data_IF_863363336051
#
_entry.id   IF_863363336051
#
_cell.length_a   1.000
_cell.length_b   1.000
_cell.length_c   1.000
_cell.angle_alpha   90.00
_cell.angle_beta   90.00
_cell.angle_gamma   90.00
#
_symmetry.space_group_name_H-M   'P 1'
#
loop_
_entity.id
_entity.type
_entity.pdbx_description
1 polymer ?
#
# COMPACT_ATOMS: atom_id res chain seq x y z
N UNK A 1 33.54 16.85 89.52
CA UNK A 1 34.24 17.40 90.12
C UNK A 1 34.86 16.64 91.61
N UNK A 2 36.36 16.64 91.21
CA UNK A 2 36.93 16.10 92.64
C UNK A 2 36.53 16.59 94.10
N UNK A 3 36.60 16.26 95.02
CA UNK A 3 35.71 16.17 96.35
C UNK A 3 36.83 17.17 96.91
N UNK A 4 36.96 18.30 96.59
CA UNK A 4 38.69 19.32 96.50
C UNK A 4 38.05 20.30 97.44
N UNK A 5 36.68 20.35 97.78
CA UNK A 5 36.25 21.04 98.79
C UNK A 5 35.84 20.24 100.03
N UNK A 6 35.91 19.47 100.07
CA UNK A 6 36.02 18.22 101.09
C UNK A 6 37.46 18.11 101.84
N UNK A 7 38.40 17.77 100.76
CA UNK A 7 39.84 17.94 101.43
C UNK A 7 39.93 19.06 101.62
N UNK A 8 39.74 20.29 101.19
CA UNK A 8 39.89 21.88 102.02
C UNK A 8 39.77 21.62 102.99
N UNK A 9 38.64 21.52 103.39
CA UNK A 9 37.88 21.61 104.59
C UNK A 9 38.44 20.62 105.87
N UNK A 10 39.36 19.33 105.25
CA UNK A 10 39.91 18.35 106.61
C UNK A 10 41.35 19.68 106.48
N UNK A 11 41.91 20.08 106.02
CA UNK A 11 43.24 21.07 106.06
C UNK A 11 42.73 21.68 107.15
N UNK A 12 41.90 22.95 106.99
CA UNK A 12 41.35 23.56 107.74
C UNK A 12 41.27 22.90 108.98
N UNK A 13 40.98 22.41 109.32
CA UNK A 13 40.35 21.43 110.36
C UNK A 13 41.69 21.09 111.60
N UNK A 14 42.53 20.69 111.15
CA UNK A 14 43.86 20.04 111.44
C UNK A 14 44.51 21.10 112.72
N UNK A 15 45.22 20.32 113.52
CA UNK A 15 45.73 20.93 114.92
C UNK A 15 46.72 21.40 115.29
N UNK A 16 47.74 21.32 114.13
CA UNK A 16 48.93 21.78 114.16
C UNK A 16 49.45 22.70 112.94
N UNK A 17 50.02 24.05 113.09
CA UNK A 17 50.23 25.01 112.11
C UNK A 17 49.41 25.68 111.33
N UNK A 18 48.07 26.14 111.87
CA UNK A 18 47.24 27.07 111.84
C UNK A 18 47.57 28.32 110.20
N UNK A 19 48.29 29.24 110.39
CA UNK A 19 48.61 30.27 109.36
C UNK A 19 49.04 29.49 108.28
N UNK A 20 49.95 28.72 107.80
CA UNK A 20 50.62 27.48 107.22
C UNK A 20 49.33 27.32 106.54
N UNK A 21 48.56 26.42 107.20
CA UNK A 21 47.28 25.76 106.83
C UNK A 21 46.40 26.61 105.87
N UNK A 22 46.06 27.95 106.56
CA UNK A 22 45.05 28.88 105.91
C UNK A 22 45.70 29.62 104.30
N UNK A 23 46.71 29.57 104.59
CA UNK A 23 47.66 30.16 103.38
C UNK A 23 47.23 29.07 102.28
N UNK A 24 47.49 27.60 102.50
CA UNK A 24 47.13 26.58 101.36
C UNK A 24 45.73 26.48 101.13
N UNK A 25 45.13 26.22 102.05
CA UNK A 25 43.41 26.19 102.13
C UNK A 25 42.90 27.75 100.70
N UNK A 26 43.41 28.88 101.28
CA UNK A 26 43.08 29.96 99.94
C UNK A 26 43.70 30.54 98.82
N UNK A 27 44.77 29.47 98.62
CA UNK A 27 45.26 29.54 97.40
C UNK A 27 45.04 28.18 96.54
N UNK A 28 44.54 26.98 97.07
CA UNK A 28 44.03 25.83 96.25
C UNK A 28 42.42 26.28 96.37
N UNK A 29 42.02 26.95 97.00
CA UNK A 29 40.40 27.11 97.00
C UNK A 29 40.32 28.42 95.87
N UNK A 30 40.77 29.47 95.59
CA UNK A 30 41.69 30.40 94.62
C UNK A 30 41.81 29.70 92.95
N UNK A 31 42.53 28.61 93.06
CA UNK A 31 42.77 28.02 91.73
C UNK A 31 41.54 27.06 91.72
N UNK A 32 40.89 26.49 92.65
CA UNK A 32 39.65 25.66 92.13
C UNK A 32 38.44 26.88 91.96
N UNK A 33 38.25 27.43 92.37
CA UNK A 33 37.16 28.80 91.52
C UNK A 33 37.70 28.62 90.33
N UNK A 34 38.99 29.16 90.06
CA UNK A 34 39.38 29.58 88.16
C UNK A 34 38.96 28.19 87.78
N UNK A 35 39.39 27.16 88.13
CA UNK A 35 39.21 26.01 87.30
C UNK A 35 38.17 25.91 87.02
N UNK A 36 36.95 26.01 88.13
CA UNK A 36 35.64 25.73 87.86
C UNK A 36 35.08 26.46 87.16
N UNK A 37 35.36 28.32 86.79
CA UNK A 37 35.18 28.75 86.19
C UNK A 37 35.53 28.45 84.28
N UNK A 38 36.47 28.24 84.32
CA UNK A 38 37.03 27.90 83.16
C UNK A 38 36.30 26.63 82.71
N UNK A 39 36.23 25.44 83.49
CA UNK A 39 35.66 24.10 82.80
C UNK A 39 33.90 24.70 82.65
N UNK A 40 33.34 25.55 83.59
CA UNK A 40 32.16 26.40 83.15
C UNK A 40 32.23 27.01 81.79
N UNK A 41 33.19 27.59 81.47
CA UNK A 41 32.81 28.33 80.19
C UNK A 41 33.19 27.61 78.90
N UNK A 42 34.66 26.77 79.12
CA UNK A 42 34.12 25.53 78.08
C UNK A 42 33.16 24.45 77.57
N UNK A 43 32.40 24.33 78.60
CA UNK A 43 31.36 23.69 78.39
C UNK A 43 30.12 24.29 78.14
N UNK A 44 30.36 25.40 78.18
CA UNK A 44 29.12 26.86 77.71
C UNK A 44 29.60 26.90 75.90
N UNK A 45 30.79 27.11 75.97
CA UNK A 45 31.49 26.98 74.45
C UNK A 45 31.18 25.87 73.38
N UNK A 46 31.34 24.82 74.19
CA UNK A 46 31.22 23.52 73.07
C UNK A 46 29.93 23.03 73.36
N UNK A 47 28.84 23.92 74.02
CA UNK A 47 27.41 23.31 73.73
C UNK A 47 26.84 24.17 72.49
N UNK A 48 27.20 25.76 72.42
CA UNK A 48 27.04 26.67 71.82
C UNK A 48 27.52 26.28 70.37
N UNK A 49 28.94 25.63 70.50
CA UNK A 49 29.52 25.33 68.95
C UNK A 49 28.96 23.71 68.44
N UNK A 50 28.23 22.93 69.48
CA UNK A 50 27.34 21.96 68.97
C UNK A 50 26.18 22.71 67.89
N UNK A 51 25.26 23.67 69.01
CA UNK A 51 24.33 24.46 68.09
C UNK A 51 24.47 25.16 67.11
N UNK A 52 25.67 25.41 66.70
CA UNK A 52 25.93 26.24 65.61
C UNK A 52 26.21 25.29 64.48
N UNK A 53 26.81 24.04 64.70
CA UNK A 53 26.59 23.37 63.71
C UNK A 53 25.51 23.04 63.50
N UNK A 54 24.51 22.37 64.80
CA UNK A 54 23.52 21.53 64.04
C UNK A 54 22.63 23.28 63.20
N UNK A 55 22.57 23.98 63.29
CA UNK A 55 22.07 25.18 62.32
C UNK A 55 22.91 25.15 61.16
N UNK A 56 24.15 25.23 61.13
CA UNK A 56 24.60 24.88 59.87
C UNK A 56 24.48 24.12 58.84
N UNK A 57 24.04 22.60 59.53
CA UNK A 57 23.65 21.32 59.05
C UNK A 57 22.33 21.82 58.18
N UNK A 58 21.36 22.16 58.82
CA UNK A 58 20.08 22.65 58.36
C UNK A 58 20.31 23.97 56.81
N UNK A 59 21.10 24.62 57.23
CA UNK A 59 21.29 25.94 56.91
C UNK A 59 21.34 25.22 54.88
N UNK A 60 22.75 23.94 55.42
CA UNK A 60 22.97 23.53 54.29
C UNK A 60 22.39 22.88 53.18
N UNK A 61 21.15 21.76 54.04
CA UNK A 61 20.11 21.36 53.36
C UNK A 61 19.16 22.14 53.34
N UNK A 62 18.96 23.12 53.64
CA UNK A 62 18.02 23.89 53.11
C UNK A 62 18.62 24.30 51.84
N UNK A 63 19.49 24.86 51.63
CA UNK A 63 20.36 25.04 50.32
C UNK A 63 20.63 23.97 49.39
N UNK A 64 20.79 23.16 49.19
CA UNK A 64 20.88 21.86 48.75
C UNK A 64 19.03 21.61 47.99
N UNK A 65 18.15 22.19 48.80
CA UNK A 65 16.63 21.66 48.24
C UNK A 65 16.60 23.09 47.50
N UNK A 66 16.98 24.35 47.81
CA UNK A 66 17.02 25.35 47.09
C UNK A 66 17.08 25.10 45.96
N UNK A 67 18.35 24.08 45.40
CA UNK A 67 19.51 25.01 43.76
C UNK A 67 18.64 22.87 43.43
N UNK A 68 17.82 22.36 43.90
CA UNK A 68 17.31 21.51 43.55
C UNK A 68 15.59 22.05 42.84
N UNK A 69 15.16 23.06 43.61
CA UNK A 69 13.84 23.26 43.38
C UNK A 69 14.37 24.23 41.73
N UNK A 70 15.76 25.17 42.03
CA UNK A 70 15.73 25.79 40.93
C UNK A 70 16.14 24.82 39.38
N UNK A 71 16.73 23.72 39.66
CA UNK A 71 17.28 22.97 38.48
C UNK A 71 15.78 22.06 37.84
N UNK A 72 14.73 21.78 38.40
CA UNK A 72 13.52 21.63 38.63
C UNK A 72 12.87 22.62 37.38
N UNK A 73 13.03 24.09 37.59
CA UNK A 73 12.28 25.03 37.62
C UNK A 73 12.89 25.40 35.82
N UNK A 74 14.36 25.17 35.55
CA UNK A 74 14.70 25.29 34.64
C UNK A 74 14.54 24.45 33.60
N UNK A 75 14.45 22.96 33.91
CA UNK A 75 13.94 22.02 32.72
C UNK A 75 12.63 21.97 32.71
N UNK A 76 11.58 22.49 33.47
CA UNK A 76 10.32 22.94 33.19
C UNK A 76 10.19 24.45 32.11
N UNK A 77 11.27 25.43 32.33
CA UNK A 77 11.48 26.36 31.69
C UNK A 77 11.73 25.93 30.09
N UNK A 78 12.89 24.97 29.99
CA UNK A 78 13.53 24.51 28.91
C UNK A 78 12.02 23.48 27.96
N UNK A 79 11.26 23.25 28.37
CA UNK A 79 10.40 21.62 28.09
C UNK A 79 8.81 23.32 27.57
N UNK A 80 9.00 24.36 28.18
CA UNK A 80 7.76 24.83 27.44
C UNK A 80 8.46 25.92 26.63
N UNK A 81 9.69 26.14 26.59
CA UNK A 81 10.30 26.26 25.30
C UNK A 81 10.44 26.21 23.72
N UNK A 82 10.75 24.53 24.14
CA UNK A 82 10.35 23.96 22.99
C UNK A 82 8.63 23.42 22.30
N UNK A 83 7.78 23.61 23.76
CA UNK A 83 6.33 23.71 23.08
C UNK A 83 6.06 25.05 22.66
N UNK A 84 6.40 26.12 22.67
CA UNK A 84 6.27 27.74 22.11
C UNK A 84 6.94 27.40 20.90
N UNK A 85 7.82 26.70 21.01
CA UNK A 85 8.61 26.72 19.13
C UNK A 85 8.38 26.42 18.41
N UNK A 86 7.78 24.66 18.67
CA UNK A 86 6.69 23.70 17.74
C UNK A 86 5.53 24.52 17.67
N UNK A 87 4.72 25.33 18.47
CA UNK A 87 3.62 26.21 17.93
C UNK A 87 4.01 27.09 16.92
N UNK A 88 4.86 27.79 17.24
CA UNK A 88 5.29 28.98 16.78
C UNK A 88 5.43 28.28 15.11
N UNK A 89 5.82 27.52 15.10
CA UNK A 89 6.35 26.88 13.68
C UNK A 89 4.81 26.19 13.10
N UNK A 90 4.09 25.28 13.82
CA UNK A 90 2.68 24.84 13.42
C UNK A 90 1.91 26.35 12.86
N UNK A 91 2.01 27.64 13.88
CA UNK A 91 1.42 28.91 13.36
C UNK A 91 2.00 29.49 11.93
N UNK A 92 3.36 29.44 12.12
CA UNK A 92 3.89 29.75 10.58
C UNK A 92 3.60 29.13 9.78
N UNK A 93 3.30 27.33 9.60
CA UNK A 93 3.07 26.84 8.10
C UNK A 93 1.27 27.34 7.81
N UNK A 94 0.40 27.32 8.96
CA UNK A 94 -1.00 27.67 8.58
C UNK A 94 -0.81 28.90 8.01
N UNK A 95 0.10 29.95 8.04
CA UNK A 95 -0.48 31.55 8.24
C UNK A 95 0.18 31.13 6.61
N UNK A 96 1.41 30.50 5.97
CA UNK A 96 1.81 30.22 4.49
C UNK A 96 0.76 29.64 3.96
N UNK A 97 -0.14 28.59 4.35
CA UNK A 97 -1.18 27.87 3.52
C UNK A 97 -2.07 29.07 3.44
N UNK A 98 -2.80 29.92 4.45
CA UNK A 98 -3.59 30.96 4.24
C UNK A 98 -3.55 31.94 3.24
N UNK A 99 -1.93 31.79 3.19
CA UNK A 99 -1.63 33.36 2.35
C UNK A 99 -2.06 32.62 0.65
N UNK A 100 -1.21 31.49 0.82
CA UNK A 100 -1.43 30.83 -0.83
C UNK A 100 -3.22 30.68 -1.05
N UNK A 101 -4.09 30.61 0.10
CA UNK A 101 -5.52 30.42 -0.30
C UNK A 101 -5.74 31.73 -0.70
N UNK A 102 -5.58 33.14 0.06
CA UNK A 102 -5.73 34.21 -0.38
C UNK A 102 -5.13 34.96 -1.26
N UNK A 103 -3.84 34.61 -1.78
CA UNK A 103 -3.75 35.34 -2.77
C UNK A 103 -3.84 34.02 -4.06
N UNK A 104 -5.00 33.39 -4.13
CA UNK A 104 -5.79 32.34 -5.17
C UNK A 104 -4.65 31.64 -6.19
N UNK A 105 -3.59 31.09 -5.61
CA UNK A 105 -2.51 30.17 -5.82
C UNK A 105 -3.02 28.82 -5.48
N UNK A 106 -3.45 28.26 -6.91
CA UNK A 106 -3.94 26.99 -6.76
C UNK A 106 -3.20 26.02 -6.66
N UNK A 107 -3.82 25.64 -5.41
CA UNK A 107 -3.13 24.55 -4.17
C UNK A 107 -2.61 23.32 -4.94
N UNK A 108 -1.59 22.51 -5.03
CA UNK A 108 -1.44 21.44 -5.95
C UNK A 108 -2.59 20.28 -5.27
N UNK A 109 -3.31 20.45 -3.91
CA UNK A 109 -4.11 19.13 -3.26
C UNK A 109 -6.10 20.20 -4.20
N UNK A 110 -5.85 21.22 -4.69
CA UNK A 110 -6.70 21.61 -5.33
C UNK A 110 -6.82 21.13 -6.63
N UNK A 111 -5.87 20.67 -7.26
CA UNK A 111 -5.60 20.21 -8.47
C UNK A 111 -5.32 18.75 -8.88
N UNK A 112 -4.79 18.28 -7.57
CA UNK A 112 -4.81 16.79 -7.45
C UNK A 112 -5.73 16.39 -6.03
N UNK A 113 -6.72 16.51 -5.89
CA UNK A 113 -7.30 15.50 -4.55
C UNK A 113 -6.89 14.16 -4.18
N UNK A 114 -6.90 13.89 -3.63
CA UNK A 114 -7.44 12.54 -3.11
C UNK A 114 -7.87 11.70 -4.08
N UNK A 115 -7.94 10.21 -4.49
CA UNK A 115 -8.59 10.09 -5.78
C UNK A 115 -8.33 10.30 -6.69
N UNK A 116 -7.57 11.60 -7.36
CA UNK A 116 -7.14 11.29 -8.62
C UNK A 116 -6.38 10.42 -9.23
N UNK A 117 -6.28 10.52 -10.91
CA UNK A 117 -5.50 9.74 -11.85
C UNK A 117 -4.12 10.74 -12.23
N UNK A 118 -3.40 10.58 -12.30
CA UNK A 118 -1.67 11.07 -12.65
C UNK A 118 -1.44 10.23 -13.52
N UNK A 119 -1.47 10.14 -15.33
CA UNK A 119 -0.95 9.64 -16.42
C UNK A 119 0.28 10.16 -16.83
N UNK A 120 1.66 9.64 -17.22
CA UNK A 120 2.94 9.99 -17.71
C UNK A 120 3.14 8.71 -18.54
N UNK A 121 4.33 9.30 -19.12
CA UNK A 121 5.00 7.70 -19.93
C UNK A 121 6.47 7.77 -19.63
N UNK A 122 6.48 8.62 -18.37
CA UNK A 122 8.12 8.45 -17.72
C UNK A 122 7.40 7.70 -15.92
N UNK A 123 8.35 6.94 -15.74
CA UNK A 123 7.93 5.65 -14.80
C UNK A 123 8.31 6.53 -13.33
N UNK A 124 8.54 7.73 -13.74
CA UNK A 124 8.39 8.53 -12.22
C UNK A 124 7.26 8.51 -11.57
N UNK A 125 6.97 7.98 -9.87
CA UNK A 125 6.15 8.31 -9.10
C UNK A 125 5.84 10.32 -8.65
N UNK A 126 4.59 10.33 -8.96
CA UNK A 126 4.49 11.63 -8.74
C UNK A 126 4.85 12.46 -7.22
N UNK A 127 5.09 11.04 -6.64
CA UNK A 127 5.34 11.66 -5.35
C UNK A 127 6.32 12.52 -5.40
N UNK A 128 7.45 11.82 -5.99
CA UNK A 128 8.66 12.79 -5.76
C UNK A 128 8.97 13.96 -6.92
N UNK A 129 7.48 14.28 -7.28
CA UNK A 129 7.26 15.71 -8.63
C UNK A 129 6.55 17.01 -7.63
N UNK A 130 5.66 15.84 -7.42
CA UNK A 130 4.51 17.16 -6.36
C UNK A 130 4.21 16.91 -5.22
N UNK A 131 4.84 15.81 -4.48
CA UNK A 131 5.01 15.39 -3.12
C UNK A 131 3.21 14.68 -2.76
N UNK A 132 2.94 14.58 -1.81
CA UNK A 132 1.62 13.32 -1.39
C UNK A 132 2.04 12.32 -1.15
N UNK A 133 1.39 11.09 -1.62
CA UNK A 133 1.15 9.30 -1.34
C UNK A 133 0.74 9.02 -2.69
N UNK A 134 1.26 8.51 -3.73
CA UNK A 134 0.87 7.74 -4.28
C UNK A 134 0.76 6.46 -5.01
N UNK A 135 0.31 5.68 -5.45
CA UNK A 135 0.54 4.19 -5.50
C UNK A 135 -0.02 3.77 -7.17
N UNK A 136 0.60 3.05 -7.90
CA UNK A 136 -0.04 2.79 -9.26
C UNK A 136 -0.96 2.04 -9.48
N UNK A 137 -2.00 2.38 -10.56
CA UNK A 137 -3.07 2.09 -10.88
C UNK A 137 -3.31 1.29 -12.18
N UNK A 138 -4.08 1.15 -12.42
CA UNK A 138 -4.86 0.21 -13.73
C UNK A 138 -3.54 -0.41 -14.87
N UNK A 139 -3.01 -1.13 -13.86
CA UNK A 139 -1.61 -1.89 -14.80
C UNK A 139 -2.23 -2.81 -15.59
N UNK A 140 -1.91 -2.38 -17.07
CA UNK A 140 -2.28 -3.31 -18.58
C UNK A 140 -4.19 -3.43 -18.78
N UNK A 141 -4.53 -2.17 -18.20
CA UNK A 141 -6.16 -1.84 -18.53
C UNK A 141 -6.15 -0.25 -18.85
N UNK A 142 -7.59 0.41 -19.41
CA UNK A 142 -7.48 1.35 -19.85
C UNK A 142 -8.71 2.11 -18.76
N UNK A 143 -8.59 3.13 -18.72
CA UNK A 143 -9.76 3.75 -17.44
C UNK A 143 -11.67 3.74 -18.44
N UNK A 144 -12.53 3.21 -17.67
CA UNK A 144 -13.59 3.49 -17.88
C UNK A 144 -14.40 4.24 -17.25
N UNK A 145 -14.71 4.94 -17.55
CA UNK A 145 -16.07 5.51 -17.13
C UNK A 145 -17.12 5.16 -15.86
N UNK A 146 -17.21 5.49 -14.80
CA UNK A 146 -18.64 4.95 -14.05
C UNK A 146 -19.65 5.28 -14.22
N UNK A 147 -20.41 4.67 -14.73
CA UNK A 147 -22.35 4.29 -15.33
C UNK A 147 -22.93 3.64 -14.27
N UNK A 148 -23.28 4.58 -13.14
CA UNK A 148 -24.30 3.87 -12.36
C UNK A 148 -25.77 3.64 -12.51
N UNK A 149 -26.12 3.34 -14.03
CA UNK A 149 -27.34 2.93 -14.19
C UNK A 149 -26.59 1.67 -15.07
N UNK A 150 -25.40 1.52 -15.14
CA UNK A 150 -24.72 -0.23 -16.07
C UNK A 150 -24.40 -0.97 -14.80
N UNK A 151 -24.76 -1.90 -15.13
CA UNK A 151 -24.67 -3.11 -13.97
C UNK A 151 -22.86 -3.50 -14.05
N UNK A 152 -22.45 -3.25 -15.35
CA UNK A 152 -20.59 -3.74 -15.91
C UNK A 152 -20.21 -2.72 -15.10
N UNK A 153 -20.59 -1.20 -14.95
CA UNK A 153 -19.59 -0.04 -15.36
C UNK A 153 -19.81 0.44 -13.62
N UNK A 154 -20.67 0.15 -12.98
CA UNK A 154 -21.40 0.63 -11.44
C UNK A 154 -20.98 1.01 -10.18
N UNK A 155 -19.63 0.64 -10.38
CA UNK A 155 -18.40 0.86 -9.08
C UNK A 155 -17.19 1.27 -9.57
N UNK A 156 -16.71 1.76 -8.95
CA UNK A 156 -14.82 2.41 -9.02
C UNK A 156 -14.40 1.02 -8.63
N UNK A 157 -13.48 1.05 -9.56
CA UNK A 157 -12.36 0.09 -9.56
C UNK A 157 -12.30 -1.18 -9.93
N UNK A 158 -14.16 -1.38 -10.49
CA UNK A 158 -14.51 -2.71 -10.89
C UNK A 158 -13.42 -2.86 -12.58
N UNK A 159 -13.13 -4.63 -12.23
CA UNK A 159 -12.18 -5.06 -13.52
C UNK A 159 -12.68 -5.36 -14.65
N UNK A 160 -12.56 -5.40 -15.94
CA UNK A 160 -12.65 -6.91 -17.11
C UNK A 160 -12.35 -6.34 -17.52
N UNK A 161 -13.23 -7.17 -19.00
CA UNK A 161 -12.71 -6.70 -20.29
C UNK A 161 -11.71 -8.19 -20.34
N UNK A 162 -11.12 -8.82 -22.00
CA UNK A 162 -9.76 -9.63 -22.14
C UNK A 162 -9.51 -8.99 -23.51
N UNK A 163 -8.07 -9.27 -23.56
CA UNK A 163 -7.41 -8.74 -24.63
C UNK A 163 -7.24 -9.82 -25.37
N UNK A 164 -7.52 -11.42 -25.11
CA UNK A 164 -7.73 -12.22 -25.93
C UNK A 164 -8.96 -12.38 -26.85
N UNK A 165 -8.93 -12.79 -27.56
CA UNK A 165 -10.82 -13.39 -28.31
C UNK A 165 -11.71 -14.25 -27.61
N UNK A 166 -12.45 -14.16 -27.56
CA UNK A 166 -13.33 -15.59 -26.47
C UNK A 166 -13.24 -16.30 -27.76
N UNK A 167 -13.44 -17.76 -27.01
CA UNK A 167 -13.81 -18.84 -27.44
C UNK A 167 -15.34 -18.37 -28.63
N UNK A 168 -15.28 -19.08 -29.35
CA UNK A 168 -16.99 -18.96 -29.80
C UNK A 168 -17.10 -19.99 -30.95
N UNK A 169 -18.12 -20.31 -31.31
CA UNK A 169 -18.73 -21.34 -32.34
C UNK A 169 -19.57 -20.56 -33.46
N UNK A 170 -19.21 -21.10 -34.44
CA UNK A 170 -20.19 -20.86 -35.40
C UNK A 170 -20.97 -22.03 -35.80
N UNK A 171 -22.54 -22.25 -35.88
CA UNK A 171 -22.98 -23.32 -36.73
C UNK A 171 -23.64 -22.92 -37.69
N UNK A 172 -23.47 -23.52 -38.67
CA UNK A 172 -23.67 -23.56 -39.78
C UNK A 172 -25.22 -24.85 -39.98
N UNK A 173 -26.67 -24.28 -40.06
CA UNK A 173 -27.90 -24.40 -40.44
C UNK A 173 -28.39 -24.92 -41.56
N UNK A 174 -27.60 -25.97 -42.52
CA UNK A 174 -28.57 -26.25 -43.92
C UNK A 174 -29.30 -27.92 -43.67
N UNK A 175 -30.38 -27.94 -44.10
CA UNK A 175 -30.67 -29.32 -44.88
C UNK A 175 -30.37 -29.15 -46.10
N UNK A 176 -29.66 -30.67 -46.62
CA UNK A 176 -29.62 -31.31 -48.37
C UNK A 176 -31.18 -30.74 -48.91
N UNK A 177 -31.55 -30.18 -49.77
CA UNK A 177 -32.46 -30.12 -50.42
C UNK A 177 -32.49 -31.08 -51.43
N UNK A 178 -32.45 -32.29 -51.66
CA UNK A 178 -32.76 -32.71 -52.93
C UNK A 178 -33.56 -32.26 -53.74
N UNK A 179 -33.25 -31.60 -54.28
CA UNK A 179 -33.94 -30.93 -55.62
C UNK A 179 -34.07 -32.02 -56.59
N UNK A 180 -35.16 -32.88 -56.23
CA UNK A 180 -35.53 -33.80 -57.60
C UNK A 180 -36.38 -33.74 -58.71
N UNK A 181 -35.33 -33.64 -60.07
CA UNK A 181 -36.12 -33.21 -61.34
C UNK A 181 -35.68 -32.60 -61.65
N UNK A 182 -34.58 -32.58 -63.04
CA UNK A 182 -34.32 -32.08 -64.42
C UNK A 182 -34.01 -33.36 -65.37
N UNK A 183 -35.25 -33.93 -66.03
CA UNK A 183 -35.25 -34.70 -67.18
C UNK A 183 -34.67 -34.12 -68.16
N UNK A 184 -33.66 -34.66 -69.18
CA UNK A 184 -32.74 -34.32 -70.01
C UNK A 184 -32.81 -35.93 -71.04
N UNK A 185 -33.10 -35.68 -72.73
CA UNK A 185 -33.05 -36.70 -73.75
C UNK A 185 -31.27 -36.96 -74.18
N UNK A 186 -30.92 -37.68 -74.61
CA UNK A 186 -30.02 -37.76 -75.42
C UNK A 186 -30.10 -38.34 -77.07
N UNK A 187 -29.72 -37.98 -77.88
CA UNK A 187 -30.52 -38.45 -79.16
C UNK A 187 -29.31 -38.99 -79.85
N UNK A 188 -28.95 -40.08 -79.85
CA UNK A 188 -27.63 -41.14 -79.97
C UNK A 188 -27.92 -41.51 -81.37
N UNK A 189 -27.79 -41.07 -82.71
CA UNK A 189 -27.77 -41.24 -84.08
C UNK A 189 -27.05 -42.65 -84.29
N UNK A 190 -27.94 -43.59 -84.73
CA UNK A 190 -27.39 -45.18 -84.80
C UNK A 190 -28.01 -45.05 -86.40
N UNK A 191 -27.00 -45.82 -87.22
CA UNK A 191 -27.43 -45.95 -88.69
C UNK A 191 -28.20 -46.96 -88.67
N UNK A 192 -29.37 -46.91 -88.59
CA UNK A 192 -30.91 -48.41 -89.21
C UNK A 192 -29.84 -49.50 -90.45
N UNK A 193 -29.50 -50.48 -89.64
CA UNK A 193 -29.11 -51.44 -91.31
C UNK A 193 -30.44 -51.45 -91.80
N UNK A 194 -30.66 -51.60 -93.94
CA UNK A 194 -31.61 -52.18 -94.44
C UNK A 194 -32.12 -53.11 -94.14
N UNK A 195 -33.12 -53.33 -93.78
CA UNK A 195 -34.02 -54.80 -94.11
C UNK A 195 -33.85 -56.10 -93.99
N UNK A 196 -33.97 -57.13 -93.11
CA UNK A 196 -33.56 -58.18 -93.11
C UNK A 196 -33.79 -59.53 -94.19
N UNK A 197 -32.68 -60.17 -94.61
CA UNK A 197 -32.71 -61.60 -95.35
C UNK A 197 -32.67 -62.08 -94.17
N UNK A 198 -34.04 -62.91 -93.68
CA UNK A 198 -33.80 -64.51 -93.28
C UNK A 198 -32.86 -64.96 -93.04
N UNK A 199 -31.85 -65.58 -92.02
CA UNK A 199 -31.82 -66.84 -91.03
C UNK A 199 -31.16 -66.97 -90.31
N UNK A 200 -31.35 -67.50 -89.37
CA UNK A 200 -30.08 -67.67 -88.22
C UNK A 200 -29.20 -67.43 -87.02
N UNK A 201 -29.69 -67.36 -85.82
CA UNK A 201 -28.99 -68.05 -84.81
C UNK A 201 -27.55 -67.65 -84.50
N UNK A 202 -27.11 -66.52 -83.75
CA UNK A 202 -25.79 -66.18 -83.29
C UNK A 202 -24.99 -65.02 -83.14
N UNK A 203 -24.50 -64.10 -82.24
CA UNK A 203 -23.45 -63.09 -81.59
C UNK A 203 -22.99 -62.11 -82.65
N UNK A 204 -23.48 -61.31 -82.14
CA UNK A 204 -22.92 -60.12 -81.41
C UNK A 204 -21.68 -59.00 -82.75
N UNK A 205 -22.07 -58.09 -83.26
CA UNK A 205 -21.41 -56.72 -83.17
C UNK A 205 -19.93 -56.90 -84.33
N UNK A 206 -19.90 -56.17 -85.62
CA UNK A 206 -19.10 -55.39 -86.18
C UNK A 206 -19.81 -54.56 -86.98
N UNK A 207 -20.40 -53.60 -87.48
CA UNK A 207 -20.30 -52.66 -88.44
C UNK A 207 -19.78 -52.32 -89.46
N UNK A 208 -18.89 -52.76 -90.32
CA UNK A 208 -18.06 -52.01 -91.10
C UNK A 208 -18.03 -51.05 -91.43
N UNK A 209 -17.49 -49.40 -91.53
CA UNK A 209 -17.50 -48.59 -92.66
C UNK A 209 -17.92 -48.31 -94.03
N UNK A 210 -19.46 -48.38 -94.73
CA UNK A 210 -19.63 -48.68 -96.03
C UNK A 210 -20.98 -47.72 -96.25
N UNK A 211 -21.34 -47.08 -97.05
CA UNK A 211 -22.44 -46.11 -98.01
C UNK A 211 -23.43 -46.06 -97.54
N UNK A 212 -24.02 -44.82 -96.83
CA UNK A 212 -24.90 -44.07 -96.69
C UNK A 212 -25.90 -44.21 -97.51
N UNK A 213 -27.39 -43.94 -97.54
CA UNK A 213 -28.77 -43.92 -98.64
C UNK A 213 -29.34 -42.18 -97.77
N UNK A 214 -29.54 -41.52 -98.49
CA UNK A 214 -29.84 -40.73 -97.97
C UNK A 214 -31.33 -40.77 -97.65
N UNK A 215 -32.21 -41.56 -97.05
CA UNK A 215 -33.39 -41.69 -96.63
C UNK A 215 -34.02 -42.01 -95.22
N UNK A 216 -33.68 -42.58 -94.00
CA UNK A 216 -34.48 -42.52 -93.43
C UNK A 216 -34.69 -42.16 -92.07
N UNK A 217 -36.10 -42.13 -91.84
CA UNK A 217 -36.16 -41.44 -90.54
C UNK A 217 -35.35 -41.61 -89.20
N UNK A 218 -35.53 -40.85 -88.19
CA UNK A 218 -34.92 -41.00 -86.84
C UNK A 218 -35.68 -41.29 -86.46
N UNK A 219 -35.39 -42.71 -85.65
CA UNK A 219 -36.08 -43.82 -84.75
C UNK A 219 -36.10 -42.87 -83.16
N UNK A 220 -36.96 -41.74 -82.59
CA UNK A 220 -36.69 -41.33 -81.42
C UNK A 220 -36.91 -42.38 -80.16
N UNK A 221 -36.36 -43.42 -79.80
CA UNK A 221 -36.38 -43.88 -78.71
C UNK A 221 -35.82 -43.42 -77.90
N UNK A 222 -36.66 -42.40 -76.91
CA UNK A 222 -36.61 -41.48 -75.58
C UNK A 222 -36.57 -42.29 -74.34
N UNK A 223 -35.50 -42.75 -74.45
CA UNK A 223 -35.01 -43.43 -72.72
C UNK A 223 -35.10 -42.03 -72.06
N UNK A 224 -35.79 -42.10 -70.96
CA UNK A 224 -35.80 -41.15 -70.02
C UNK A 224 -35.84 -41.57 -68.19
N UNK A 225 -34.56 -41.91 -68.22
CA UNK A 225 -33.68 -42.48 -66.91
C UNK A 225 -33.87 -41.07 -65.95
N UNK A 226 -34.67 -41.06 -65.17
CA UNK A 226 -34.57 -40.51 -64.06
C UNK A 226 -33.17 -40.77 -62.92
N UNK A 227 -32.39 -39.77 -62.85
CA UNK A 227 -31.32 -39.97 -61.81
C UNK A 227 -31.55 -38.32 -61.16
N UNK A 228 -31.22 -38.70 -60.00
CA UNK A 228 -30.96 -37.72 -58.98
C UNK A 228 -29.33 -37.06 -58.85
N UNK A 229 -29.56 -35.70 -58.71
CA UNK A 229 -28.36 -35.16 -58.18
C UNK A 229 -28.26 -34.56 -57.14
N UNK A 230 -27.25 -35.71 -55.67
CA UNK A 230 -26.98 -35.04 -54.99
C UNK A 230 -26.43 -33.82 -54.69
N UNK A 231 -26.30 -32.71 -54.05
CA UNK A 231 -25.98 -31.79 -53.71
C UNK A 231 -25.41 -31.58 -51.97
N UNK A 232 -24.23 -32.12 -51.56
CA UNK A 232 -23.98 -31.72 -50.35
C UNK A 232 -23.42 -30.44 -49.96
N UNK A 233 -23.94 -29.78 -49.57
CA UNK A 233 -23.02 -27.93 -49.17
C UNK A 233 -22.06 -28.90 -48.06
N UNK A 234 -20.65 -28.69 -48.93
CA UNK A 234 -19.57 -28.73 -48.07
C UNK A 234 -19.08 -27.28 -47.89
N UNK A 235 -19.13 -27.13 -46.37
CA UNK A 235 -18.26 -26.12 -45.55
C UNK A 235 -17.20 -26.50 -44.70
N UNK A 236 -16.49 -26.19 -44.35
CA UNK A 236 -15.63 -26.32 -43.33
C UNK A 236 -15.58 -25.42 -41.87
N UNK A 237 -16.36 -25.94 -41.19
CA UNK A 237 -16.59 -25.51 -39.68
C UNK A 237 -15.32 -25.36 -39.09
N UNK A 238 -15.01 -23.85 -39.11
CA UNK A 238 -13.55 -23.34 -38.32
C UNK A 238 -13.76 -23.13 -36.82
N UNK A 239 -13.16 -24.26 -35.81
CA UNK A 239 -13.91 -24.00 -34.65
C UNK A 239 -13.42 -22.97 -33.90
N UNK A 240 -12.82 -21.76 -34.23
CA UNK A 240 -12.08 -20.45 -34.09
C UNK A 240 -11.66 -19.54 -35.27
N UNK A 241 -11.92 -18.34 -35.40
CA UNK A 241 -11.01 -17.60 -35.99
C UNK A 241 -9.47 -17.30 -35.31
N UNK A 242 -8.25 -18.54 -36.00
CA UNK A 242 -7.26 -18.59 -35.90
C UNK A 242 -6.71 -16.76 -36.44
N UNK A 243 -6.84 -16.09 -36.34
CA UNK A 243 -6.26 -14.50 -36.29
C UNK A 243 -5.34 -14.11 -34.95
N UNK A 244 -4.49 -13.66 -35.29
CA UNK A 244 -3.75 -12.50 -34.15
C UNK A 244 -4.03 -11.66 -33.80
N UNK A 245 -5.62 -11.19 -34.31
CA UNK A 245 -6.47 -10.29 -33.97
C UNK A 245 -7.27 -10.58 -32.12
N UNK A 246 -6.26 -10.26 -31.72
CA UNK A 246 -6.16 -9.86 -30.21
C UNK A 246 -7.60 -8.54 -30.25
N UNK A 247 -8.28 -8.95 -29.24
CA UNK A 247 -9.31 -7.76 -28.53
C UNK A 247 -9.19 -6.37 -28.81
N UNK A 248 -7.56 -6.09 -28.65
CA UNK A 248 -7.81 -4.79 -28.25
C UNK A 248 -7.69 -3.56 -29.65
N UNK A 249 -8.12 -2.59 -30.11
CA UNK A 249 -7.64 -1.79 -30.27
C UNK A 249 -6.40 -1.24 -30.92
N UNK A 250 -5.77 -0.48 -31.61
CA UNK A 250 -4.49 -0.03 -31.64
C UNK A 250 -4.39 0.87 -30.88
N UNK A 251 -2.91 0.53 -29.28
CA UNK A 251 -2.91 1.25 -28.47
C UNK A 251 -1.56 1.86 -28.21
N UNK A 252 -1.40 3.19 -27.11
CA UNK A 252 -0.06 3.17 -26.94
C UNK A 252 -0.54 3.08 -25.24
N UNK A 253 1.11 2.60 -24.69
CA UNK A 253 0.86 2.60 -23.15
C UNK A 253 1.70 3.99 -22.33
N UNK A 254 0.96 3.90 -21.42
CA UNK A 254 1.69 4.54 -20.33
C UNK A 254 1.21 4.26 -18.60
N UNK A 255 1.91 5.46 -17.83
CA UNK A 255 2.25 4.45 -16.65
C UNK A 255 0.90 5.64 -16.18
N UNK A 256 0.17 5.01 -14.75
CA UNK A 256 -1.03 6.01 -14.18
C UNK A 256 -0.82 5.64 -12.92
N UNK A 257 -1.04 6.58 -12.13
CA UNK A 257 -0.87 6.62 -10.43
C UNK A 257 -1.84 7.31 -9.98
N UNK A 258 -2.41 7.18 -8.65
CA UNK A 258 -3.60 7.23 -8.44
C UNK A 258 -3.47 7.84 -7.07
N UNK A 259 -4.00 9.17 -6.41
CA UNK A 259 -3.58 9.69 -4.86
C UNK A 259 -3.82 9.20 -3.89
N UNK A 260 -3.57 8.71 -3.24
CA UNK A 260 -4.33 7.94 -1.64
C UNK A 260 -3.95 9.12 -0.98
N UNK A 261 -3.02 9.87 0.00
CA UNK A 261 -2.86 10.79 0.56
C UNK A 261 -2.19 12.31 0.34
#
# INVERSE_FOLDING_TARGET
MANVTTYLNKILSAVYGKDVRQSIYDSINAINTQVEGYVSAEKSRVTAEANRNSAEKIRVSNENDREAAEEERLTNEAERLEIYDDLCSQVADMLDELKNVAEGKITFSAIYPVGSIYMSVNNTSPASLFGGTWQSWGSGRVPIGVNTSDSEFSTLEKTGGSKYLQSHTHTFTGTAVTVTGGSHSHTLPYPVPSEPGYDYEGESYNAPFGTYSPQSELIEETDSETHSHTFTAKGTLSSTGIGNGQNLPPYITCYMWKRIA
#
